data_IF_734990572367
#
_entry.id   IF_734990572367
#
_cell.length_a   1.000
_cell.length_b   1.000
_cell.length_c   1.000
_cell.angle_alpha   90.00
_cell.angle_beta   90.00
_cell.angle_gamma   90.00
#
_symmetry.space_group_name_H-M   'P 1'
#
loop_
_entity.id
_entity.type
_entity.pdbx_description
1 polymer ?
#
# COMPACT_ATOMS: atom_id res chain seq x y z
N UNK A 1 -36.44 12.47 49.42
CA UNK A 1 -35.84 11.84 50.30
C UNK A 1 -35.24 10.13 49.99
N UNK A 2 -34.16 10.05 49.28
CA UNK A 2 -34.12 8.56 49.14
C UNK A 2 -32.15 8.07 49.08
N UNK A 3 -31.60 7.91 50.09
CA UNK A 3 -30.35 7.31 50.51
C UNK A 3 -29.92 6.72 49.33
N UNK A 4 -28.15 6.83 49.67
CA UNK A 4 -26.86 6.12 48.67
C UNK A 4 -26.65 4.53 48.81
N UNK A 5 -26.26 4.28 47.90
CA UNK A 5 -25.02 3.11 48.02
C UNK A 5 -24.37 3.42 46.49
N UNK A 6 -23.45 3.87 46.62
CA UNK A 6 -21.82 3.57 47.22
C UNK A 6 -22.07 1.77 46.19
N UNK A 7 -21.28 1.46 45.30
CA UNK A 7 -20.45 0.76 44.89
C UNK A 7 -19.62 1.17 44.15
N UNK A 8 -18.13 0.66 44.66
CA UNK A 8 -17.00 0.95 44.33
C UNK A 8 -16.58 -0.49 43.05
N UNK A 9 -16.11 -0.51 42.09
CA UNK A 9 -14.67 -1.27 41.78
C UNK A 9 -14.97 -2.49 40.69
N UNK A 10 -14.76 -2.93 39.61
CA UNK A 10 -13.61 -3.79 38.84
C UNK A 10 -13.95 -4.07 38.07
N UNK A 11 -13.24 -2.55 37.16
CA UNK A 11 -12.76 -3.18 35.36
C UNK A 11 -11.40 -3.67 35.60
N UNK A 12 -12.06 -4.90 35.17
CA UNK A 12 -11.02 -5.33 34.13
C UNK A 12 -10.63 -6.98 35.87
N UNK A 13 -11.88 -8.30 35.45
CA UNK A 13 -11.24 -9.43 35.50
C UNK A 13 -12.43 -10.73 34.53
N UNK A 14 -11.54 -11.69 33.97
CA UNK A 14 -12.21 -12.56 32.99
C UNK A 14 -12.80 -14.09 34.12
N UNK A 15 -14.37 -13.44 34.20
CA UNK A 15 -15.38 -14.26 34.73
C UNK A 15 -16.26 -14.64 34.68
N UNK A 16 -16.01 -14.64 32.90
CA UNK A 16 -17.16 -15.51 32.57
C UNK A 16 -16.70 -16.86 31.71
N UNK A 17 -17.02 -18.34 32.84
CA UNK A 17 -16.68 -19.47 32.42
C UNK A 17 -16.91 -19.58 31.10
N UNK A 18 -15.81 -20.52 30.18
CA UNK A 18 -16.62 -20.79 28.71
C UNK A 18 -17.70 -22.28 28.72
N UNK A 19 -18.27 -22.53 28.19
CA UNK A 19 -19.38 -22.92 28.61
C UNK A 19 -18.75 -24.96 28.08
N UNK A 20 -19.16 -25.90 28.45
CA UNK A 20 -19.32 -26.98 28.36
C UNK A 20 -19.07 -27.65 26.58
N UNK A 21 -18.12 -27.70 25.91
CA UNK A 21 -17.80 -28.41 25.04
C UNK A 21 -18.63 -29.77 24.57
N UNK A 22 -19.59 -29.35 23.69
CA UNK A 22 -19.79 -30.73 23.20
C UNK A 22 -19.40 -31.79 22.60
N UNK A 23 -18.68 -32.84 22.94
CA UNK A 23 -17.91 -33.78 22.38
C UNK A 23 -18.92 -34.81 22.82
N UNK A 24 -19.48 -35.40 21.58
CA UNK A 24 -20.55 -36.22 21.94
C UNK A 24 -20.62 -37.66 20.70
N UNK A 25 -20.02 -38.13 20.83
CA UNK A 25 -20.21 -39.43 20.20
C UNK A 25 -20.57 -40.81 21.34
N UNK A 26 -21.53 -41.30 21.54
CA UNK A 26 -22.37 -42.14 22.30
C UNK A 26 -24.20 -41.75 22.93
N UNK A 27 -24.66 -43.04 22.30
CA UNK A 27 -25.58 -42.83 21.87
C UNK A 27 -25.88 -44.09 23.69
N UNK A 28 -26.95 -44.75 23.78
CA UNK A 28 -28.65 -44.36 23.70
C UNK A 28 -29.52 -44.31 24.85
N UNK A 29 -30.64 -43.46 24.61
CA UNK A 29 -32.10 -43.91 25.12
C UNK A 29 -33.38 -43.74 24.42
N UNK A 30 -34.49 -44.67 24.42
CA UNK A 30 -35.13 -45.31 23.09
C UNK A 30 -36.74 -44.26 23.63
N UNK A 31 -37.22 -44.59 22.18
CA UNK A 31 -38.70 -44.04 22.12
C UNK A 31 -39.56 -43.31 21.93
N UNK A 32 -39.96 -42.21 21.11
CA UNK A 32 -41.24 -42.17 20.15
C UNK A 32 -41.54 -41.85 18.72
N UNK A 33 -42.52 -42.68 18.12
CA UNK A 33 -42.99 -43.00 16.96
C UNK A 33 -43.70 -42.13 15.77
N UNK A 34 -42.87 -42.45 15.24
CA UNK A 34 -43.95 -42.23 13.56
C UNK A 34 -43.88 -41.22 12.77
N UNK A 35 -43.73 -41.42 11.39
CA UNK A 35 -44.04 -40.85 10.30
C UNK A 35 -43.36 -39.44 10.20
N UNK A 36 -43.39 -39.64 8.40
CA UNK A 36 -43.79 -38.91 7.13
C UNK A 36 -43.59 -37.15 6.88
N UNK A 37 -42.64 -36.65 6.44
CA UNK A 37 -42.58 -35.80 5.65
C UNK A 37 -41.31 -35.34 4.77
N UNK A 38 -40.88 -35.90 3.63
CA UNK A 38 -40.51 -34.81 2.60
C UNK A 38 -38.58 -35.26 2.84
N UNK A 39 -38.53 -36.15 2.46
CA UNK A 39 -37.16 -35.93 1.57
C UNK A 39 -37.16 -35.16 0.52
N UNK A 40 -36.56 -33.95 0.86
CA UNK A 40 -36.51 -33.31 -0.21
C UNK A 40 -36.25 -31.48 0.17
N UNK A 41 -35.03 -31.75 -0.17
CA UNK A 41 -33.94 -30.98 -0.46
C UNK A 41 -33.20 -31.24 -1.81
N UNK A 42 -33.34 -31.14 -3.10
CA UNK A 42 -32.14 -31.40 -3.92
C UNK A 42 -31.12 -30.01 -4.09
N UNK A 43 -29.82 -30.43 -4.23
CA UNK A 43 -29.02 -29.22 -4.24
C UNK A 43 -29.31 -29.09 -5.41
N UNK A 44 -29.99 -27.86 -5.26
CA UNK A 44 -29.73 -26.60 -6.35
C UNK A 44 -28.44 -26.42 -6.16
N UNK A 45 -27.32 -26.45 -7.57
CA UNK A 45 -26.45 -25.34 -7.28
C UNK A 45 -26.07 -24.25 -6.64
N UNK A 46 -25.70 -24.17 -5.60
CA UNK A 46 -25.52 -22.82 -4.94
C UNK A 46 -24.41 -22.00 -5.95
N UNK A 47 -24.98 -21.18 -6.44
CA UNK A 47 -24.14 -20.38 -7.88
C UNK A 47 -22.82 -20.12 -6.55
N UNK A 48 -21.38 -20.44 -7.27
CA UNK A 48 -20.50 -20.30 -6.81
C UNK A 48 -19.54 -18.82 -6.74
N UNK A 49 -20.97 -17.92 -6.27
CA UNK A 49 -20.79 -16.75 -6.09
C UNK A 49 -20.58 -15.49 -4.67
N UNK A 50 -20.83 -16.50 -3.76
CA UNK A 50 -21.15 -14.75 -2.31
C UNK A 50 -20.28 -16.06 -1.32
N UNK A 51 -18.65 -16.38 -1.49
CA UNK A 51 -17.59 -16.35 -1.17
C UNK A 51 -17.06 -14.97 -1.10
N UNK A 52 -16.58 -14.04 -0.13
CA UNK A 52 -15.75 -12.78 -0.47
C UNK A 52 -14.66 -13.12 -1.04
N UNK A 53 -14.65 -12.50 -2.52
CA UNK A 53 -13.80 -12.96 -3.96
C UNK A 53 -12.26 -12.68 -2.90
N UNK A 54 -11.56 -13.56 -3.32
CA UNK A 54 -10.47 -13.84 -2.77
C UNK A 54 -9.47 -13.02 -3.52
N UNK A 55 -9.23 -11.07 -3.67
CA UNK A 55 -8.83 -10.85 -4.36
C UNK A 55 -7.45 -11.38 -5.04
N UNK A 56 -7.53 -11.64 -6.44
CA UNK A 56 -6.12 -12.69 -7.12
C UNK A 56 -5.29 -11.62 -6.57
N UNK A 57 -4.68 -11.55 -5.99
CA UNK A 57 -3.36 -11.04 -5.91
C UNK A 57 -2.19 -10.47 -7.09
N UNK A 58 -2.79 -9.71 -7.55
CA UNK A 58 -2.35 -8.62 -8.47
C UNK A 58 -0.76 -8.92 -9.11
N UNK A 59 -0.24 -9.29 -9.79
CA UNK A 59 1.44 -9.57 -10.44
C UNK A 59 1.69 -7.82 -9.79
N UNK A 60 2.98 -7.99 -9.54
CA UNK A 60 3.48 -6.90 -9.11
C UNK A 60 4.56 -6.64 -10.45
N UNK A 61 4.57 -7.33 -11.55
CA UNK A 61 5.17 -6.54 -12.56
C UNK A 61 4.26 -6.37 -13.59
N UNK A 62 4.90 -5.10 -13.70
CA UNK A 62 3.76 -4.44 -14.86
C UNK A 62 4.15 -5.26 -16.13
N UNK A 63 3.42 -4.99 -17.28
CA UNK A 63 4.09 -5.19 -18.47
C UNK A 63 4.67 -4.32 -18.91
N UNK A 64 5.80 -4.68 -20.38
CA UNK A 64 6.92 -4.26 -20.49
C UNK A 64 6.54 -3.02 -21.28
N UNK A 65 5.46 -2.91 -22.01
CA UNK A 65 4.69 -1.66 -22.45
C UNK A 65 4.42 -0.76 -21.98
N UNK A 66 3.91 -0.74 -20.44
CA UNK A 66 3.51 0.08 -19.50
C UNK A 66 4.59 0.60 -19.02
N UNK A 67 5.90 0.52 -19.44
CA UNK A 67 6.63 1.58 -18.53
C UNK A 67 7.53 2.62 -19.72
N UNK A 68 6.07 3.56 -19.96
CA UNK A 68 6.71 4.31 -21.09
C UNK A 68 8.16 4.97 -20.86
N UNK A 69 8.83 5.03 -19.66
CA UNK A 69 10.11 5.75 -19.35
C UNK A 69 11.14 5.32 -19.56
N UNK A 70 10.90 3.38 -19.29
CA UNK A 70 11.93 2.72 -19.77
C UNK A 70 12.17 2.70 -21.22
N UNK A 71 10.83 2.72 -21.72
CA UNK A 71 11.00 2.86 -23.53
C UNK A 71 11.56 4.18 -24.34
N UNK A 72 11.47 5.29 -23.51
CA UNK A 72 11.81 6.62 -24.03
C UNK A 72 13.32 6.48 -23.79
N UNK A 73 14.21 5.85 -22.73
CA UNK A 73 15.02 6.47 -21.99
C UNK A 73 15.87 5.50 -23.18
N UNK A 74 16.24 4.57 -23.54
CA UNK A 74 17.00 3.64 -24.59
C UNK A 74 18.49 3.23 -23.69
N UNK A 75 18.50 3.59 -22.35
CA UNK A 75 19.61 2.70 -21.41
C UNK A 75 19.38 1.37 -21.13
N UNK A 76 20.43 0.43 -21.35
CA UNK A 76 20.57 -0.74 -21.47
C UNK A 76 20.35 -0.90 -19.59
N UNK A 77 19.57 -2.04 -19.41
CA UNK A 77 19.37 -2.29 -17.84
C UNK A 77 19.90 -3.97 -17.64
N UNK A 78 20.48 -4.03 -18.83
CA UNK A 78 21.63 -5.70 -18.68
C UNK A 78 22.97 -4.96 -18.56
N UNK A 79 23.50 -5.24 -18.16
CA UNK A 79 24.77 -5.07 -17.41
C UNK A 79 25.47 -6.23 -17.86
N UNK A 80 26.61 -5.62 -18.81
CA UNK A 80 27.32 -7.15 -19.14
C UNK A 80 28.78 -6.81 -19.37
N UNK A 81 29.49 -5.81 -18.77
CA UNK A 81 30.38 -6.05 -18.82
C UNK A 81 30.97 -5.94 -17.28
N UNK A 82 32.63 -6.25 -16.61
CA UNK A 82 32.79 -6.20 -15.69
C UNK A 82 32.85 -5.20 -15.04
N UNK A 83 32.29 -4.29 -13.92
CA UNK A 83 32.37 -3.21 -13.17
C UNK A 83 32.85 -3.33 -12.01
N UNK A 84 33.48 -2.01 -11.45
CA UNK A 84 33.66 -2.37 -10.00
C UNK A 84 32.25 -1.84 -8.97
N UNK A 85 32.30 -2.62 -8.08
CA UNK A 85 31.19 -2.03 -6.73
C UNK A 85 30.74 -0.26 -6.90
N UNK A 86 31.46 0.33 -7.14
CA UNK A 86 31.11 1.58 -7.01
C UNK A 86 30.51 2.61 -8.52
N UNK A 87 31.22 1.58 -9.40
CA UNK A 87 30.97 1.87 -10.92
C UNK A 87 29.69 1.36 -11.17
N UNK A 88 29.03 0.09 -10.41
CA UNK A 88 27.87 -0.62 -10.28
C UNK A 88 26.30 0.79 -9.95
N UNK A 89 26.93 0.81 -8.72
CA UNK A 89 26.69 1.85 -7.92
C UNK A 89 26.06 3.33 -8.63
N UNK A 90 27.35 3.69 -9.21
CA UNK A 90 27.24 4.88 -9.74
C UNK A 90 26.27 4.53 -11.41
N UNK A 91 26.22 3.42 -12.04
CA UNK A 91 25.37 2.93 -13.24
C UNK A 91 23.76 2.97 -12.55
N UNK A 92 23.56 2.36 -11.46
CA UNK A 92 22.18 2.09 -11.17
C UNK A 92 21.53 3.83 -10.56
N UNK A 93 22.75 4.50 -10.05
CA UNK A 93 21.74 6.19 -9.46
C UNK A 93 21.71 6.62 -10.76
N UNK A 94 22.57 6.48 -11.70
CA UNK A 94 22.13 7.22 -12.84
C UNK A 94 21.04 7.20 -13.69
N UNK A 95 21.14 5.61 -13.63
CA UNK A 95 19.66 4.97 -14.67
C UNK A 95 18.56 5.13 -13.48
N UNK A 96 18.48 5.23 -12.61
CA UNK A 96 17.16 5.09 -11.38
C UNK A 96 16.86 6.88 -11.50
N UNK A 97 18.12 7.93 -11.57
CA UNK A 97 17.27 9.58 -12.14
C UNK A 97 17.13 9.64 -13.86
N UNK A 98 17.59 9.23 -14.50
CA UNK A 98 17.13 9.12 -15.40
C UNK A 98 15.50 8.46 -15.50
N UNK A 99 15.11 7.50 -15.32
CA UNK A 99 13.74 6.94 -15.18
C UNK A 99 12.92 7.81 -14.21
N UNK A 100 13.29 8.47 -13.28
CA UNK A 100 11.93 9.40 -12.46
C UNK A 100 12.09 10.74 -13.08
N UNK A 101 13.14 11.56 -13.85
CA UNK A 101 13.10 12.65 -14.42
C UNK A 101 12.34 12.73 -15.77
N UNK A 102 11.89 11.00 -16.83
CA UNK A 102 11.03 10.90 -17.72
C UNK A 102 9.72 11.00 -16.90
N UNK A 103 9.63 10.22 -16.13
CA UNK A 103 8.40 9.93 -15.23
C UNK A 103 7.75 11.36 -15.21
N UNK A 104 8.37 12.29 -14.49
CA UNK A 104 8.07 13.65 -13.89
C UNK A 104 7.98 14.77 -15.44
N UNK A 105 8.76 14.54 -16.61
CA UNK A 105 8.84 15.29 -17.81
C UNK A 105 7.25 14.51 -18.27
N UNK A 106 6.77 13.52 -18.84
CA UNK A 106 5.74 12.98 -19.47
C UNK A 106 4.55 12.92 -18.50
N UNK A 107 4.79 13.56 -17.27
CA UNK A 107 3.76 13.22 -16.19
C UNK A 107 2.96 12.19 -16.08
N UNK A 108 3.34 11.33 -15.84
CA UNK A 108 3.13 9.14 -15.63
C UNK A 108 3.97 9.17 -14.46
N UNK A 109 2.88 9.88 -13.69
CA UNK A 109 3.86 9.87 -12.09
C UNK A 109 2.78 8.99 -11.28
N UNK A 110 1.78 8.79 -11.62
CA UNK A 110 0.64 8.30 -11.07
C UNK A 110 0.84 6.88 -11.34
N UNK A 111 1.16 6.04 -10.82
CA UNK A 111 0.40 4.17 -10.94
C UNK A 111 -1.12 4.18 -11.44
N UNK A 112 -0.92 3.00 -12.55
CA UNK A 112 -2.45 2.16 -12.55
C UNK A 112 -3.09 2.49 -11.88
N UNK A 113 -4.51 2.34 -11.57
CA UNK A 113 -5.54 2.45 -10.19
C UNK A 113 -5.72 1.19 -10.10
N UNK A 114 -4.38 0.05 -9.34
CA UNK A 114 -4.80 -0.69 -8.35
C UNK A 114 -5.54 -0.74 -7.08
N UNK A 115 -5.38 -1.85 -5.90
CA UNK A 115 -5.55 -2.04 -4.98
C UNK A 115 -4.77 -0.78 -4.01
N UNK A 116 -4.85 0.14 -4.46
CA UNK A 116 -4.23 1.03 -3.47
C UNK A 116 -4.68 1.27 -2.07
N UNK A 117 -3.52 1.67 -1.06
CA UNK A 117 -3.79 2.28 0.53
C UNK A 117 -4.87 3.64 0.52
N UNK A 118 -6.41 3.51 1.63
CA UNK A 118 -6.85 5.06 1.36
C UNK A 118 -5.94 6.19 1.66
N UNK A 119 -6.71 7.08 0.40
CA UNK A 119 -6.35 8.72 0.44
C UNK A 119 -5.86 9.26 2.26
N UNK A 120 -4.80 9.88 2.23
CA UNK A 120 -4.67 10.63 3.29
C UNK A 120 -5.79 11.84 3.16
N UNK A 121 -6.88 12.81 4.23
CA UNK A 121 -7.31 13.49 4.86
C UNK A 121 -7.17 14.94 3.47
N UNK A 122 -8.02 15.13 2.56
CA UNK A 122 -7.91 16.73 2.11
C UNK A 122 -7.00 17.63 3.13
N UNK A 123 -5.73 18.42 2.52
CA UNK A 123 -5.10 19.50 2.85
C UNK A 123 -5.53 20.70 2.20
N UNK A 124 -6.18 21.59 2.27
CA UNK A 124 -6.19 23.12 1.83
C UNK A 124 -5.33 24.54 2.16
N UNK A 125 -4.81 25.13 1.21
CA UNK A 125 -4.05 26.02 0.60
C UNK A 125 -5.13 27.34 1.54
N UNK A 126 -4.68 28.30 2.33
CA UNK A 126 -5.09 30.02 2.79
C UNK A 126 -6.18 29.89 1.57
N UNK A 127 -6.07 29.91 0.39
CA UNK A 127 -6.77 30.22 -0.47
C UNK A 127 -8.54 29.02 -0.50
N UNK A 128 -7.96 28.05 0.21
CA UNK A 128 -9.03 26.82 0.00
C UNK A 128 -8.97 26.36 -1.23
N UNK A 129 -7.49 26.25 -1.63
CA UNK A 129 -7.33 25.07 -2.76
C UNK A 129 -6.72 23.93 -2.90
N UNK A 130 -6.80 22.45 -3.04
CA UNK A 130 -6.38 21.07 -2.07
C UNK A 130 -5.27 21.39 -2.78
N UNK A 131 -4.20 21.05 -1.78
CA UNK A 131 -2.91 20.98 -1.68
C UNK A 131 -2.69 19.67 -1.75
N UNK A 132 -2.97 18.82 -1.21
CA UNK A 132 -2.74 17.20 -1.46
C UNK A 132 -3.62 16.57 -2.29
N UNK A 133 -3.25 16.53 -3.56
CA UNK A 133 -4.43 15.93 -4.51
C UNK A 133 -2.92 14.45 -4.78
N UNK A 134 -3.79 13.69 -5.86
CA UNK A 134 -2.88 12.20 -5.95
C UNK A 134 -1.91 13.15 -6.33
N UNK A 135 -1.79 13.27 -7.22
CA UNK A 135 -1.02 13.55 -8.72
C UNK A 135 0.53 14.49 -7.74
N UNK A 136 -0.21 15.50 -6.70
CA UNK A 136 0.89 15.88 -6.26
C UNK A 136 1.45 14.80 -4.61
N UNK A 137 0.95 14.02 -4.74
CA UNK A 137 1.66 13.28 -3.59
C UNK A 137 3.02 12.25 -4.02
N UNK A 138 2.47 11.52 -5.54
CA UNK A 138 3.08 10.99 -5.97
C UNK A 138 4.25 11.71 -6.92
N UNK A 139 4.29 13.10 -7.40
CA UNK A 139 5.12 13.75 -8.13
C UNK A 139 6.13 14.18 -7.17
N UNK A 140 5.84 14.83 -5.62
CA UNK A 140 6.29 14.87 -4.54
C UNK A 140 7.07 14.16 -4.02
N UNK A 141 6.82 12.53 -3.92
CA UNK A 141 7.54 11.29 -3.66
C UNK A 141 8.95 10.45 -4.90
N UNK A 142 8.31 11.38 -6.01
CA UNK A 142 9.19 11.12 -6.99
C UNK A 142 10.61 12.29 -7.43
N UNK A 143 10.26 13.64 -6.82
CA UNK A 143 11.05 14.36 -6.95
C UNK A 143 11.32 14.54 -5.31
N UNK A 144 11.21 13.91 -4.19
CA UNK A 144 12.10 13.62 -2.80
C UNK A 144 12.90 12.62 -3.31
N UNK A 145 12.30 11.71 -3.95
CA UNK A 145 13.61 10.34 -4.24
C UNK A 145 14.67 10.71 -5.19
N UNK A 146 14.17 11.35 -6.18
CA UNK A 146 15.40 11.69 -7.19
C UNK A 146 16.31 13.01 -6.66
N UNK A 147 16.09 13.72 -5.60
CA UNK A 147 16.66 14.74 -4.57
C UNK A 147 17.71 13.85 -4.05
N UNK A 148 17.36 12.67 -3.49
CA UNK A 148 17.89 11.86 -2.60
C UNK A 148 19.14 11.46 -3.12
N UNK A 149 18.75 10.48 -4.44
CA UNK A 149 19.66 9.95 -5.52
C UNK A 149 20.66 10.90 -5.96
N UNK A 150 20.38 12.03 -6.31
CA UNK A 150 20.93 13.54 -7.09
C UNK A 150 21.98 13.68 -5.54
N UNK A 151 21.87 13.91 -4.75
CA UNK A 151 22.42 13.67 -3.70
C UNK A 151 23.32 12.83 -3.19
N UNK A 152 23.42 11.58 -3.53
CA UNK A 152 24.48 10.52 -3.54
C UNK A 152 24.94 10.18 -4.51
N UNK A 153 24.67 10.71 -5.66
CA UNK A 153 25.01 10.93 -7.07
C UNK A 153 26.62 12.23 -7.19
N UNK A 154 26.23 12.99 -6.44
CA UNK A 154 26.99 14.25 -6.26
C UNK A 154 28.71 13.87 -5.28
N UNK A 155 28.16 13.17 -4.18
CA UNK A 155 28.70 12.30 -3.55
C UNK A 155 30.23 11.23 -4.12
N UNK A 156 29.30 10.22 -4.84
CA UNK A 156 30.18 9.14 -5.74
C UNK A 156 30.73 9.48 -7.07
N UNK A 157 30.10 10.08 -7.73
CA UNK A 157 30.86 10.55 -8.83
C UNK A 157 31.25 11.48 -8.51
N UNK A 158 32.52 12.33 -9.69
CA UNK A 158 33.47 13.04 -9.76
C UNK A 158 32.73 13.60 -11.14
N UNK A 159 32.95 14.86 -10.67
CA UNK A 159 32.43 16.06 -12.02
C UNK A 159 30.44 15.47 -12.13
N UNK A 160 29.51 15.20 -11.42
CA UNK A 160 28.40 14.96 -11.61
C UNK A 160 27.72 16.21 -12.00
N UNK A 161 26.93 16.12 -12.42
CA UNK A 161 25.85 17.55 -12.86
C UNK A 161 24.73 16.95 -12.57
N UNK A 162 23.70 17.60 -12.02
CA UNK A 162 22.23 17.59 -11.88
C UNK A 162 21.61 17.56 -13.12
N UNK A 163 20.33 16.65 -13.36
CA UNK A 163 19.91 17.05 -14.22
C UNK A 163 18.92 18.54 -14.80
N UNK A 164 19.03 19.38 -15.84
CA UNK A 164 18.61 20.50 -16.15
C UNK A 164 17.14 20.69 -15.14
N UNK A 165 16.17 20.47 -15.35
CA UNK A 165 14.49 20.07 -14.52
C UNK A 165 14.93 20.49 -13.35
N UNK A 166 15.78 19.74 -12.49
CA UNK A 166 16.31 20.08 -10.95
C UNK A 166 16.23 20.94 -10.08
N UNK A 167 15.79 21.26 -9.37
CA UNK A 167 15.22 22.04 -8.77
C UNK A 167 15.63 21.82 -7.10
N UNK A 168 16.49 22.19 -6.45
CA UNK A 168 16.90 22.04 -4.88
C UNK A 168 15.76 22.59 -4.18
N UNK A 169 15.42 21.54 -3.24
CA UNK A 169 13.94 22.23 -2.62
C UNK A 169 14.50 23.34 -1.20
N UNK A 170 13.97 24.20 -1.83
CA UNK A 170 14.14 25.76 -0.57
C UNK A 170 13.83 24.71 0.28
N UNK A 171 14.35 24.55 1.56
CA UNK A 171 14.02 24.80 2.84
C UNK A 171 13.16 25.72 3.78
N UNK A 172 11.76 25.46 3.04
CA UNK A 172 10.98 26.70 4.20
C UNK A 172 11.19 25.68 5.52
N UNK A 173 11.54 27.06 6.45
CA UNK A 173 11.40 26.63 7.57
C UNK A 173 9.75 27.15 8.19
N UNK A 174 9.48 25.81 8.28
CA UNK A 174 7.83 25.80 8.54
C UNK A 174 8.01 26.25 10.14
N UNK A 175 7.67 27.44 10.54
CA UNK A 175 7.53 28.48 12.04
C UNK A 175 6.38 27.14 12.27
N UNK A 176 6.88 26.57 13.51
CA UNK A 176 6.21 25.91 14.18
C UNK A 176 5.54 27.21 15.49
N UNK A 177 4.17 27.66 14.90
CA UNK A 177 3.74 28.47 15.98
C UNK A 177 3.92 27.80 16.92
N UNK A 178 3.91 28.51 18.13
CA UNK A 178 3.66 28.01 19.54
C UNK A 178 2.25 28.56 20.10
#
# INVERSE_FOLDING_TARGET
>A
MSWRSQQQGITGSNNVPLGKLRRFGGEPDDDVSDRDLKRGRDPEPRTEADGPRRRKKRNRWGEASENKAAGLMGLPTAILSNMTSEQLEAYTLHLRIEEISQKLRIDDVVPADGDRSPSPPPQYDNHGRRINTREYRYRKRLEDERHKLIERAMKTIPNYHPPQDYRRPTKTQEKYDC
#
